data_IF_898292367087
#
_entry.id   IF_898292367087
#
_cell.length_a   1.000
_cell.length_b   1.000
_cell.length_c   1.000
_cell.angle_alpha   90.00
_cell.angle_beta   90.00
_cell.angle_gamma   90.00
#
_symmetry.space_group_name_H-M   'P 1'
#
loop_
_entity.id
_entity.type
_entity.pdbx_description
1 polymer ?
#
# COMPACT_ATOMS: atom_id res chain seq x y z
N UNK A 1 14.68 12.65 7.61
CA UNK A 1 14.21 11.52 7.96
C UNK A 1 12.34 11.02 8.10
N UNK A 2 12.23 12.52 8.35
CA UNK A 2 10.71 12.52 9.24
C UNK A 2 9.45 12.93 8.16
N UNK A 3 10.02 13.51 7.03
CA UNK A 3 8.96 13.78 5.59
C UNK A 3 8.68 12.38 5.08
N UNK A 4 9.72 11.57 4.78
CA UNK A 4 9.51 10.23 4.55
C UNK A 4 8.63 9.37 5.20
N UNK A 5 9.18 9.24 6.36
CA UNK A 5 8.46 9.08 7.04
C UNK A 5 6.46 8.70 7.47
N UNK A 6 5.87 10.56 7.47
CA UNK A 6 5.24 11.00 7.56
C UNK A 6 4.58 10.60 6.55
N UNK A 7 4.84 10.97 5.40
CA UNK A 7 4.65 10.51 3.94
C UNK A 7 3.90 8.80 3.56
N UNK A 8 4.70 8.01 4.96
CA UNK A 8 4.21 6.63 4.70
C UNK A 8 3.49 6.05 5.91
N UNK A 9 3.39 6.79 6.81
CA UNK A 9 2.54 6.12 8.08
C UNK A 9 1.46 6.71 8.24
N UNK A 10 0.85 8.12 7.55
CA UNK A 10 -0.27 8.34 7.49
C UNK A 10 -1.54 7.76 6.34
N UNK A 11 -0.83 7.39 5.07
CA UNK A 11 -1.52 6.49 4.10
C UNK A 11 -1.79 4.88 4.63
N UNK A 12 -0.47 4.60 5.38
CA UNK A 12 -0.19 3.33 5.68
C UNK A 12 -1.31 3.10 7.21
N UNK A 13 -1.49 3.83 8.17
CA UNK A 13 -2.77 4.18 8.94
C UNK A 13 -3.60 4.16 8.48
N UNK A 14 -3.84 5.01 7.39
CA UNK A 14 -5.61 5.19 6.35
C UNK A 14 -5.76 3.62 5.69
N UNK A 15 -4.96 2.91 5.18
CA UNK A 15 -5.51 1.89 4.47
C UNK A 15 -5.60 0.73 5.47
N UNK A 16 -4.80 0.55 6.64
CA UNK A 16 -5.21 -0.32 8.05
C UNK A 16 -6.38 -0.41 8.43
N UNK A 17 -6.99 1.06 8.59
CA UNK A 17 -8.40 1.34 8.80
C UNK A 17 -9.34 0.90 8.07
N UNK A 18 -9.34 1.16 6.64
CA UNK A 18 -10.01 0.63 5.75
C UNK A 18 -10.35 -0.72 5.44
N UNK A 19 -9.18 -1.47 4.80
CA UNK A 19 -8.92 -2.91 5.18
C UNK A 19 -9.51 -3.38 6.08
N UNK A 20 -9.29 -3.06 7.54
CA UNK A 20 -9.89 -3.73 8.78
C UNK A 20 -11.58 -3.33 8.71
N UNK A 21 -12.08 -2.58 8.09
CA UNK A 21 -13.45 -2.13 7.96
C UNK A 21 -14.03 -3.21 6.89
N UNK A 22 -13.43 -3.67 5.76
CA UNK A 22 -13.65 -4.29 4.73
C UNK A 22 -13.54 -5.83 5.56
N UNK A 23 -12.57 -6.08 5.94
CA UNK A 23 -12.48 -7.51 7.03
C UNK A 23 -13.88 -8.02 7.62
N UNK A 24 -13.95 -6.82 8.46
CA UNK A 24 -15.14 -6.41 9.65
C UNK A 24 -16.17 -6.48 9.35
N UNK A 25 -16.90 -5.84 8.02
CA UNK A 25 -17.52 -6.39 7.22
C UNK A 25 -18.21 -7.63 6.76
N UNK A 26 -16.68 -8.83 6.30
CA UNK A 26 -16.85 -9.88 5.95
C UNK A 26 -17.27 -10.42 7.08
N UNK A 27 -16.75 -10.62 8.22
CA UNK A 27 -17.22 -11.03 9.52
C UNK A 27 -18.86 -10.79 10.10
N UNK A 28 -19.09 -9.72 9.78
CA UNK A 28 -20.23 -8.94 10.00
C UNK A 28 -21.31 -9.91 9.15
N UNK A 29 -21.01 -9.87 7.71
CA UNK A 29 -22.01 -10.87 7.05
C UNK A 29 -22.21 -12.50 7.08
N UNK A 30 -21.20 -12.92 7.92
CA UNK A 30 -20.76 -14.28 8.17
C UNK A 30 -21.62 -14.78 9.55
N UNK A 31 -21.49 -13.62 10.41
CA UNK A 31 -21.99 -13.72 12.36
C UNK A 31 -23.79 -13.23 11.50
N UNK A 32 -24.15 -12.46 10.93
CA UNK A 32 -25.80 -12.29 10.22
C UNK A 32 -26.11 -13.59 9.44
N UNK A 33 -25.65 -14.70 8.59
CA UNK A 33 -25.62 -15.45 8.31
C UNK A 33 -25.83 -16.66 8.88
N UNK A 34 -24.90 -16.92 10.12
CA UNK A 34 -24.99 -18.09 11.01
C UNK A 34 -25.87 -17.69 12.81
N UNK A 35 -25.75 -16.47 12.73
CA UNK A 35 -26.45 -16.46 14.02
C UNK A 35 -27.55 -15.21 13.78
N UNK A 36 -28.02 -14.60 12.88
CA UNK A 36 -29.01 -13.45 12.31
C UNK A 36 -28.56 -12.02 13.33
N UNK A 37 -27.01 -11.77 13.54
CA UNK A 37 -25.86 -10.84 14.25
C UNK A 37 -25.55 -9.82 13.51
N UNK A 38 -25.72 -8.50 13.74
CA UNK A 38 -25.40 -7.45 13.00
C UNK A 38 -24.82 -6.40 13.98
N UNK A 39 -23.54 -6.23 13.97
CA UNK A 39 -22.84 -4.99 14.80
C UNK A 39 -21.25 -4.83 14.21
N UNK A 40 -21.13 -3.95 12.79
CA UNK A 40 -20.29 -4.01 12.51
C UNK A 40 -19.24 -3.23 13.27
N UNK A 41 -19.38 -2.26 13.77
CA UNK A 41 -18.54 -1.51 14.73
C UNK A 41 -18.33 -2.54 16.21
N UNK A 42 -18.12 -3.74 16.36
CA UNK A 42 -17.85 -4.76 17.16
C UNK A 42 -17.01 -5.42 16.46
N UNK A 43 -17.16 -5.69 15.82
CA UNK A 43 -16.09 -6.53 14.60
C UNK A 43 -14.71 -5.79 13.86
N UNK A 44 -15.53 -4.58 14.12
CA UNK A 44 -14.23 -3.24 13.20
C UNK A 44 -13.27 -3.54 14.80
N UNK A 45 -13.58 -3.47 15.79
CA UNK A 45 -12.92 -2.98 17.03
C UNK A 45 -12.23 -4.59 17.11
N UNK A 46 -12.49 -5.16 17.01
CA UNK A 46 -12.07 -6.87 17.82
C UNK A 46 -11.09 -7.30 16.56
N UNK A 47 -11.29 -7.11 15.19
CA UNK A 47 -10.60 -7.27 14.62
C UNK A 47 -9.36 -6.48 14.34
N UNK A 48 -9.44 -5.18 14.45
CA UNK A 48 -8.40 -4.25 15.21
C UNK A 48 -7.29 -4.67 15.71
N UNK A 49 -8.02 -5.18 17.22
CA UNK A 49 -7.26 -5.52 18.30
C UNK A 49 -6.40 -6.98 18.06
N UNK A 50 -7.40 -7.59 17.27
CA UNK A 50 -6.77 -9.02 17.12
C UNK A 50 -5.29 -8.78 15.70
N UNK A 51 -5.24 -8.02 14.62
CA UNK A 51 -4.34 -7.75 13.59
C UNK A 51 -3.40 -6.85 14.95
N UNK A 52 -2.81 -5.66 15.88
CA UNK A 52 -2.56 -5.35 16.28
C UNK A 52 -1.93 -6.20 17.12
N UNK A 53 -2.68 -7.16 17.69
CA UNK A 53 -1.84 -8.35 18.26
C UNK A 53 -0.83 -9.04 17.93
N UNK A 54 -1.57 -9.18 16.43
CA UNK A 54 -0.42 -10.47 15.66
C UNK A 54 0.47 -9.88 15.07
N UNK A 55 0.44 -8.22 14.51
CA UNK A 55 1.66 -7.54 14.06
C UNK A 55 2.56 -7.98 14.94
N UNK A 56 2.06 -7.36 16.74
CA UNK A 56 3.28 -7.43 17.32
C UNK A 56 4.04 -8.04 17.30
N UNK A 57 3.83 -9.91 16.87
CA UNK A 57 4.37 -10.75 16.99
C UNK A 57 5.95 -10.83 15.66
N UNK A 58 5.35 -9.77 15.12
CA UNK A 58 6.83 -9.17 13.97
C UNK A 58 6.20 -10.41 12.79
N UNK A 59 6.97 -10.10 11.74
CA UNK A 59 7.23 -10.36 10.45
C UNK A 59 6.99 -11.89 10.01
N UNK A 60 7.46 -12.52 10.61
CA UNK A 60 7.60 -14.10 11.09
C UNK A 60 6.16 -14.89 11.05
N UNK A 61 5.38 -13.55 12.16
CA UNK A 61 3.72 -14.48 12.54
C UNK A 61 2.92 -13.93 11.20
N UNK A 62 3.31 -12.80 10.50
CA UNK A 62 2.68 -12.15 10.00
C UNK A 62 2.98 -12.89 8.48
N UNK A 63 4.18 -12.92 7.75
CA UNK A 63 4.43 -14.23 6.93
C UNK A 63 3.65 -15.07 6.90
N UNK A 64 3.33 -16.34 8.13
CA UNK A 64 2.99 -17.62 8.08
C UNK A 64 1.25 -17.17 7.88
N UNK A 65 1.41 -16.35 7.93
CA UNK A 65 -0.26 -16.17 8.03
C UNK A 65 -0.78 -15.69 6.52
N UNK A 66 -0.07 -15.07 6.08
CA UNK A 66 0.10 -14.73 4.36
C UNK A 66 0.32 -15.70 3.60
N UNK A 67 1.56 -16.64 3.62
CA UNK A 67 0.93 -17.66 3.10
C UNK A 67 0.19 -18.79 2.82
N UNK A 68 -0.52 -18.93 4.39
CA UNK A 68 -1.82 -19.77 4.20
C UNK A 68 -2.83 -19.03 3.61
N UNK A 69 -3.02 -17.83 3.87
CA UNK A 69 -4.15 -16.79 3.34
C UNK A 69 -3.99 -16.70 1.48
N UNK A 70 -2.84 -16.64 0.96
CA UNK A 70 -3.03 -16.15 -0.18
C UNK A 70 -3.20 -17.33 -1.19
N UNK A 71 -2.97 -18.76 -1.07
CA UNK A 71 -3.93 -19.75 -2.20
C UNK A 71 -5.28 -19.90 -2.06
N UNK A 72 -5.55 -19.19 -0.43
CA UNK A 72 -7.45 -19.42 -0.31
C UNK A 72 -8.31 -18.41 -0.76
N UNK A 73 -6.99 -17.20 -0.84
CA UNK A 73 -7.87 -15.89 -1.51
C UNK A 73 -7.72 -16.28 -3.01
N UNK A 74 -6.85 -17.02 -4.06
CA UNK A 74 -6.89 -17.25 -5.00
C UNK A 74 -8.27 -18.11 -5.72
N UNK A 75 -8.44 -18.87 -4.31
CA UNK A 75 -9.23 -19.96 -4.73
C UNK A 75 -10.36 -19.51 -5.08
N UNK A 76 -10.96 -18.36 -3.80
CA UNK A 76 -12.25 -17.12 -3.59
C UNK A 76 -12.51 -16.88 -4.82
N UNK A 77 -11.39 -16.34 -5.96
CA UNK A 77 -11.45 -15.34 -6.83
C UNK A 77 -11.82 -16.03 -7.73
N UNK A 78 -11.07 -17.75 -7.68
CA UNK A 78 -10.92 -18.19 -9.43
C UNK A 78 -12.87 -19.00 -8.93
N UNK A 79 -13.32 -19.06 -8.11
CA UNK A 79 -14.82 -19.65 -7.90
C UNK A 79 -15.67 -18.79 -7.92
N UNK A 80 -15.49 -17.79 -7.52
CA UNK A 80 -16.51 -16.21 -8.15
C UNK A 80 -16.63 -16.58 -9.55
N UNK A 81 -15.40 -16.33 -10.30
CA UNK A 81 -15.62 -16.40 -11.94
C UNK A 81 -16.15 -17.95 -12.40
N UNK A 82 -16.01 -18.77 -11.52
CA UNK A 82 -16.52 -20.00 -12.28
C UNK A 82 -18.05 -20.48 -12.08
N UNK A 83 -18.38 -19.77 -10.83
CA UNK A 83 -19.83 -19.72 -10.51
C UNK A 83 -20.63 -18.57 -10.98
N UNK A 84 -19.94 -17.51 -11.52
CA UNK A 84 -20.63 -16.17 -12.21
C UNK A 84 -21.75 -16.71 -13.38
N UNK A 85 -23.26 -17.28 -13.23
CA UNK A 85 -23.83 -17.52 -14.12
C UNK A 85 -24.94 -16.45 -14.52
N UNK A 86 -24.54 -14.99 -13.62
CA UNK A 86 -25.35 -13.94 -14.32
C UNK A 86 -25.40 -13.44 -15.51
N UNK A 87 -24.06 -13.22 -15.91
CA UNK A 87 -23.24 -12.89 -17.46
C UNK A 87 -21.90 -13.93 -17.86
N UNK A 88 -22.65 -14.32 -19.08
CA UNK A 88 -21.42 -14.38 -20.31
C UNK A 88 -20.06 -14.21 -20.28
N UNK A 89 -19.34 -14.17 -20.23
CA UNK A 89 -17.58 -13.84 -20.43
C UNK A 89 -17.52 -12.89 -21.85
N UNK A 90 -18.10 -13.47 -22.90
CA UNK A 90 -19.02 -12.86 -24.01
C UNK A 90 -19.20 -11.40 -23.62
N UNK A 91 -20.26 -11.48 -23.20
CA UNK A 91 -20.84 -9.94 -22.35
C UNK A 91 -20.40 -9.20 -21.44
N UNK A 92 -19.90 -10.03 -20.66
CA UNK A 92 -18.54 -9.20 -19.82
C UNK A 92 -17.74 -8.16 -21.22
N UNK A 93 -17.22 -8.53 -21.89
CA UNK A 93 -16.21 -8.15 -23.22
C UNK A 93 -16.72 -6.94 -23.93
N UNK A 94 -18.30 -7.01 -23.56
CA UNK A 94 -18.79 -6.29 -24.13
C UNK A 94 -19.68 -5.00 -23.70
N UNK A 95 -19.40 -5.02 -22.35
CA UNK A 95 -20.04 -4.08 -21.19
C UNK A 95 -19.21 -3.10 -21.57
N UNK A 96 -19.81 -1.74 -21.44
CA UNK A 96 -19.44 -0.40 -21.45
C UNK A 96 -20.01 0.01 -20.65
N UNK A 97 -19.30 1.18 -19.62
CA UNK A 97 -19.53 1.37 -18.68
C UNK A 97 -20.78 2.59 -18.68
N UNK A 98 -21.86 2.99 -17.66
CA UNK A 98 -22.77 3.83 -17.73
C UNK A 98 -21.71 4.98 -17.57
N UNK A 99 -21.25 5.58 -18.30
CA UNK A 99 -20.99 7.02 -17.91
C UNK A 99 -19.70 7.46 -18.44
N UNK A 100 -20.34 7.90 -19.36
CA UNK A 100 -19.51 9.25 -20.47
C UNK A 100 -18.14 9.07 -20.18
N UNK A 101 -17.77 10.31 -20.49
CA UNK A 101 -15.75 10.23 -20.29
C UNK A 101 -15.30 9.83 -19.11
N UNK A 102 -15.34 8.70 -18.83
CA UNK A 102 -14.20 7.86 -18.16
C UNK A 102 -12.69 7.76 -18.92
N UNK A 103 -11.76 8.64 -17.84
CA UNK A 103 -10.37 9.25 -17.89
C UNK A 103 -9.70 7.54 -17.80
N UNK A 104 -9.06 6.79 -18.42
CA UNK A 104 -8.69 5.80 -17.99
C UNK A 104 -7.10 6.17 -16.85
N UNK A 105 -6.43 7.21 -18.02
CA UNK A 105 -5.36 7.76 -16.65
C UNK A 105 -5.73 7.64 -15.24
N UNK A 106 -7.17 7.99 -14.99
CA UNK A 106 -7.72 8.03 -13.11
C UNK A 106 -7.86 7.11 -12.76
N UNK A 107 -8.11 5.71 -13.75
CA UNK A 107 -7.92 4.57 -13.54
C UNK A 107 -6.63 3.45 -12.96
N UNK A 108 -6.10 4.07 -13.51
CA UNK A 108 -4.13 3.79 -13.82
C UNK A 108 -3.87 4.60 -12.24
N UNK A 109 -4.15 5.94 -12.56
CA UNK A 109 -3.61 6.64 -10.94
C UNK A 109 -3.89 5.89 -9.75
N UNK A 110 -5.42 5.83 -9.75
CA UNK A 110 -5.66 4.64 -8.74
C UNK A 110 -4.87 3.43 -7.81
N UNK A 111 -5.01 2.87 -8.86
CA UNK A 111 -4.03 1.81 -8.78
C UNK A 111 -2.64 1.95 -8.53
N UNK A 112 -1.81 3.13 -8.64
CA UNK A 112 -0.66 3.45 -8.45
C UNK A 112 -0.43 4.24 -6.99
N UNK A 113 -1.89 5.11 -7.20
CA UNK A 113 -1.81 5.27 -5.89
C UNK A 113 -1.86 4.54 -4.79
N UNK A 114 -2.91 3.97 -4.73
CA UNK A 114 -2.66 2.34 -3.85
C UNK A 114 -1.65 1.89 -3.38
N UNK A 115 -0.99 1.70 -4.44
CA UNK A 115 0.57 0.95 -4.41
C UNK A 115 1.96 1.72 -4.11
N UNK A 116 1.68 3.02 -4.06
CA UNK A 116 2.72 3.83 -4.02
C UNK A 116 3.03 4.26 -2.86
N UNK A 117 2.16 3.53 -1.53
CA UNK A 117 2.06 3.67 -0.46
C UNK A 117 3.42 2.51 -0.10
N UNK A 118 3.25 1.30 -0.04
CA UNK A 118 3.91 0.40 -0.30
C UNK A 118 5.36 0.58 -1.50
N UNK A 119 5.31 0.69 -2.58
CA UNK A 119 6.46 1.00 -3.38
C UNK A 119 7.97 1.73 -2.57
N UNK A 120 7.08 3.26 -1.82
CA UNK A 120 8.09 4.06 -0.94
C UNK A 120 8.68 3.75 0.17
N UNK A 121 8.25 1.94 0.78
CA UNK A 121 8.57 1.46 1.79
C UNK A 121 9.29 0.20 1.58
N UNK A 122 9.01 -0.35 0.35
CA UNK A 122 9.25 -1.54 0.07
C UNK A 122 10.32 -2.59 1.00
N UNK A 123 11.74 -1.56 1.31
CA UNK A 123 12.60 -2.07 1.95
C UNK A 123 12.20 -2.61 3.38
N UNK A 124 11.22 -2.09 3.66
CA UNK A 124 10.75 -2.54 5.36
C UNK A 124 9.96 -4.16 5.02
N UNK A 125 9.86 -4.28 4.00
CA UNK A 125 9.63 -5.97 3.65
C UNK A 125 11.01 -6.37 3.16
N UNK A 126 11.52 -6.16 2.36
CA UNK A 126 12.49 -6.66 1.64
C UNK A 126 13.65 -6.68 2.36
N UNK A 127 14.05 -5.86 3.09
CA UNK A 127 15.36 -6.43 4.12
C UNK A 127 15.31 -7.75 5.35
N UNK A 128 13.93 -8.24 4.97
CA UNK A 128 14.06 -9.34 5.79
C UNK A 128 14.26 -10.37 4.78
N UNK A 129 14.17 -10.47 3.81
CA UNK A 129 14.28 -11.69 3.11
C UNK A 129 16.29 -11.70 2.76
N UNK A 130 15.90 -13.44 2.33
CA UNK A 130 17.73 -13.71 2.35
C UNK A 130 17.91 -13.34 0.87
N UNK A 131 19.35 -12.96 1.33
CA UNK A 131 20.49 -13.03 -0.24
C UNK A 131 21.32 -13.86 0.03
N UNK A 132 22.21 -14.40 -1.08
CA UNK A 132 23.56 -15.71 -0.82
C UNK A 132 24.58 -14.43 -1.36
N UNK A 133 25.61 -14.70 -0.51
CA UNK A 133 26.65 -14.07 -0.82
C UNK A 133 27.10 -13.46 -2.34
N UNK A 134 26.79 -14.58 -3.24
CA UNK A 134 27.25 -14.56 -4.51
C UNK A 134 26.12 -13.06 -5.43
N UNK A 135 24.78 -13.39 -4.47
CA UNK A 135 23.52 -12.57 -5.25
C UNK A 135 23.99 -11.17 -4.96
N UNK A 136 24.52 -11.26 -3.51
CA UNK A 136 24.70 -9.53 -2.91
C UNK A 136 25.85 -8.94 -4.13
N UNK A 137 26.91 -9.72 -4.34
CA UNK A 137 28.11 -9.44 -5.42
C UNK A 137 27.73 -8.60 -6.39
N UNK A 138 26.62 -8.97 -6.80
CA UNK A 138 26.14 -8.66 -8.41
C UNK A 138 24.65 -7.94 -7.83
N UNK A 139 24.92 -6.33 -8.08
CA UNK A 139 23.35 -5.73 -7.83
C UNK A 139 21.97 -6.42 -8.33
N UNK A 140 22.29 -6.43 -10.07
CA UNK A 140 21.17 -6.96 -10.98
C UNK A 140 20.66 -8.43 -10.36
N UNK A 141 21.57 -9.61 -10.18
CA UNK A 141 21.37 -10.54 -9.44
C UNK A 141 20.20 -10.50 -8.14
N UNK A 142 20.27 -9.90 -7.61
CA UNK A 142 19.71 -9.64 -6.31
C UNK A 142 18.35 -8.98 -6.98
N UNK A 143 18.46 -7.85 -7.13
CA UNK A 143 18.03 -7.54 -7.64
C UNK A 143 16.47 -7.75 -8.74
N UNK A 144 17.14 -8.29 -9.43
CA UNK A 144 15.90 -9.15 -10.48
C UNK A 144 15.17 -10.06 -9.83
N UNK A 145 15.41 -10.64 -8.80
CA UNK A 145 14.52 -11.87 -7.54
C UNK A 145 13.71 -11.39 -6.85
N UNK A 146 13.60 -10.27 -6.53
CA UNK A 146 12.80 -9.65 -5.43
C UNK A 146 11.92 -8.50 -6.59
N UNK A 147 12.28 -7.95 -7.44
CA UNK A 147 11.40 -7.40 -8.64
C UNK A 147 10.30 -8.83 -9.64
N UNK A 148 10.87 -9.72 -9.83
CA UNK A 148 10.13 -11.15 -10.50
C UNK A 148 9.32 -11.31 -8.97
N UNK A 149 9.23 -11.84 -8.43
CA UNK A 149 9.00 -11.89 -7.40
C UNK A 149 7.60 -11.41 -6.62
N UNK A 150 7.70 -10.07 -6.86
CA UNK A 150 6.84 -8.42 -6.56
C UNK A 150 5.81 -8.67 -7.94
N UNK A 151 6.31 -9.09 -9.16
CA UNK A 151 5.61 -8.85 -10.29
C UNK A 151 4.48 -9.77 -9.89
N UNK A 152 5.17 -10.95 -9.96
CA UNK A 152 4.37 -12.49 -10.23
C UNK A 152 3.68 -12.71 -9.01
N UNK A 153 3.70 -12.03 -7.77
CA UNK A 153 2.92 -11.63 -6.53
C UNK A 153 1.42 -10.63 -7.04
N UNK A 154 1.82 -9.09 -7.25
CA UNK A 154 1.28 -8.75 -7.40
C UNK A 154 0.11 -8.44 -8.48
N UNK A 155 0.89 -8.29 -9.79
CA UNK A 155 0.50 -8.15 -11.23
C UNK A 155 -0.62 -9.29 -11.61
N UNK A 156 -0.37 -10.13 -11.84
CA UNK A 156 -1.91 -11.24 -11.86
C UNK A 156 -3.21 -11.16 -10.33
N UNK A 157 -2.70 -11.12 -9.47
CA UNK A 157 -3.55 -10.99 -8.11
C UNK A 157 -4.57 -10.06 -8.84
N UNK A 158 -3.87 -8.76 -8.70
CA UNK A 158 -4.11 -7.42 -9.47
C UNK A 158 -5.54 -7.29 -10.57
N UNK A 159 -4.85 -8.34 -11.38
CA UNK A 159 -5.74 -8.39 -12.78
C UNK A 159 -6.94 -8.94 -12.43
N UNK A 160 -6.51 -10.10 -11.60
CA UNK A 160 -7.64 -11.04 -11.06
C UNK A 160 -9.10 -10.45 -10.45
N UNK A 161 -8.82 -9.64 -9.07
CA UNK A 161 -9.22 -9.30 -8.30
C UNK A 161 -10.01 -7.83 -8.76
N UNK A 162 -9.08 -7.20 -9.41
CA UNK A 162 -9.66 -5.86 -10.40
C UNK A 162 -10.53 -6.00 -11.07
N UNK A 163 -10.48 -7.50 -11.97
CA UNK A 163 -11.29 -7.72 -12.82
C UNK A 163 -13.08 -8.03 -12.58
N UNK A 164 -12.95 -8.58 -10.92
CA UNK A 164 -13.76 -9.55 -10.46
C UNK A 164 -14.86 -8.60 -10.13
N UNK A 165 -14.05 -7.02 -9.10
CA UNK A 165 -14.60 -6.06 -8.72
C UNK A 165 -15.36 -4.97 -10.12
N UNK A 166 -14.82 -4.81 -10.72
CA UNK A 166 -15.28 -4.43 -12.04
C UNK A 166 -16.57 -5.04 -12.82
N UNK A 167 -16.53 -6.16 -12.92
CA UNK A 167 -17.70 -7.20 -13.08
C UNK A 167 -18.99 -7.63 -12.35
N UNK A 168 -18.28 -6.99 -11.09
CA UNK A 168 -19.34 -7.14 -9.85
C UNK A 168 -19.81 -5.70 -9.46
N UNK A 169 -19.24 -4.47 -10.09
CA UNK A 169 -19.76 -2.91 -10.14
C UNK A 169 -20.48 -3.25 -11.00
N UNK A 170 -19.90 -3.75 -12.02
CA UNK A 170 -21.14 -3.71 -13.88
C UNK A 170 -22.31 -4.41 -13.28
N UNK A 171 -22.62 -5.33 -13.05
CA UNK A 171 -23.94 -6.23 -12.54
C UNK A 171 -24.97 -5.93 -11.26
N UNK A 172 -24.02 -5.43 -10.06
CA UNK A 172 -24.62 -5.14 -9.00
C UNK A 172 -24.76 -3.44 -8.62
N UNK A 173 -24.13 -2.33 -9.47
CA UNK A 173 -23.86 -1.26 -9.03
C UNK A 173 -23.00 -0.88 -7.51
N UNK A 174 -22.64 -2.01 -7.24
CA UNK A 174 -22.26 -2.04 -5.58
C UNK A 174 -20.11 -2.00 -5.83
N UNK A 175 -20.03 -0.87 -5.02
CA UNK A 175 -18.21 -1.44 -5.03
C UNK A 175 -17.70 -2.28 -4.16
N UNK A 176 -18.50 -2.30 -3.21
CA UNK A 176 -18.73 -3.57 -1.65
C UNK A 176 -17.93 -4.99 -2.27
N UNK A 177 -16.56 -5.36 -2.06
CA UNK A 177 -16.30 -6.97 -2.34
C UNK A 177 -17.08 -7.68 -1.89
N UNK A 178 -17.03 -7.35 -0.23
CA UNK A 178 -18.12 -8.47 0.42
C UNK A 178 -19.83 -8.75 -0.09
N UNK A 179 -20.19 -7.47 -0.39
CA UNK A 179 -21.74 -6.96 -1.05
C UNK A 179 -21.64 -8.04 -2.51
N UNK A 180 -20.75 -7.74 -3.19
CA UNK A 180 -20.65 -8.33 -4.18
C UNK A 180 -20.54 -10.02 -4.25
N UNK A 181 -19.86 -10.08 -3.48
CA UNK A 181 -19.52 -12.03 -3.16
C UNK A 181 -20.72 -12.50 -2.81
N UNK A 182 -21.75 -11.88 -2.25
CA UNK A 182 -23.18 -12.27 -1.25
C UNK A 182 -24.06 -12.08 -2.82
N UNK A 183 -23.69 -11.44 -3.37
CA UNK A 183 -25.05 -11.45 -4.23
C UNK A 183 -24.43 -12.27 -5.12
N UNK A 184 -23.25 -13.21 -5.67
CA UNK A 184 -22.99 -13.87 -6.64
C UNK A 184 -23.10 -15.11 -6.44
N UNK A 185 -23.03 -15.36 -5.17
CA UNK A 185 -22.78 -17.07 -4.41
C UNK A 185 -24.33 -17.26 -3.95
N UNK A 186 -25.42 -16.42 -3.93
CA UNK A 186 -26.63 -15.93 -3.77
C UNK A 186 -26.37 -17.09 -2.28
N UNK A 187 -27.83 -16.65 -1.97
CA UNK A 187 -28.35 -17.46 -0.23
C UNK A 187 -28.45 -18.89 -0.62
N UNK A 188 -29.26 -19.50 -1.74
CA UNK A 188 -28.69 -21.22 -1.95
C UNK A 188 -27.94 -21.85 -1.40
N UNK A 189 -26.56 -21.13 -1.67
CA UNK A 189 -25.15 -22.33 -1.19
C UNK A 189 -24.56 -21.34 -0.08
N UNK A 190 -25.08 -21.29 1.37
CA UNK A 190 -24.63 -21.08 2.92
C UNK A 190 -23.31 -21.56 3.19
N UNK A 191 -22.99 -22.79 2.90
CA UNK A 191 -21.86 -23.25 3.14
C UNK A 191 -20.79 -23.05 2.31
N UNK A 192 -20.99 -22.56 1.20
CA UNK A 192 -19.71 -22.01 0.12
C UNK A 192 -20.02 -20.32 0.74
N UNK A 193 -20.82 -19.72 1.02
CA UNK A 193 -20.83 -18.03 1.42
C UNK A 193 -20.09 -18.05 2.60
N UNK A 194 -20.33 -19.08 3.64
CA UNK A 194 -19.22 -19.40 4.64
C UNK A 194 -18.12 -19.25 4.66
N UNK A 195 -17.51 -20.11 3.77
CA UNK A 195 -16.23 -20.77 3.61
C UNK A 195 -15.51 -19.13 2.70
N UNK A 196 -15.88 -18.64 1.69
CA UNK A 196 -15.70 -17.67 1.27
C UNK A 196 -15.45 -16.25 1.84
N UNK A 197 -16.44 -15.86 2.78
CA UNK A 197 -16.19 -15.35 3.71
C UNK A 197 -15.00 -15.31 4.57
N UNK A 198 -14.98 -16.83 5.29
CA UNK A 198 -13.98 -16.65 6.11
C UNK A 198 -12.03 -16.81 5.52
N UNK A 199 -12.07 -16.94 4.32
CA UNK A 199 -10.95 -16.67 3.40
C UNK A 199 -10.71 -15.29 3.10
N UNK A 200 -11.79 -14.45 2.89
CA UNK A 200 -11.57 -12.96 2.76
C UNK A 200 -11.37 -12.46 3.59
N UNK A 201 -11.92 -12.81 5.14
CA UNK A 201 -11.67 -12.72 6.76
C UNK A 201 -9.92 -12.83 6.79
N UNK A 202 -9.26 -14.09 6.13
CA UNK A 202 -8.12 -14.32 6.58
C UNK A 202 -7.34 -13.73 5.65
N UNK A 203 -7.33 -13.44 4.47
CA UNK A 203 -7.14 -12.94 3.38
C UNK A 203 -7.04 -10.94 3.92
N UNK A 204 -7.88 -9.95 4.26
CA UNK A 204 -7.71 -9.10 4.27
C UNK A 204 -6.75 -8.92 5.69
N UNK A 205 -7.12 -9.88 6.76
CA UNK A 205 -6.15 -9.85 7.89
C UNK A 205 -4.91 -9.82 7.10
N UNK A 206 -4.08 -10.84 6.47
CA UNK A 206 -3.22 -10.81 6.25
C UNK A 206 -2.06 -9.85 5.37
N UNK A 207 -3.20 -9.20 4.80
CA UNK A 207 -2.63 -8.19 3.49
C UNK A 207 -2.32 -6.90 4.37
N UNK A 208 -3.43 -7.10 5.06
CA UNK A 208 -3.33 -5.50 6.15
C UNK A 208 -1.94 -5.75 6.96
N UNK A 209 -1.95 -7.01 7.89
CA UNK A 209 -0.26 -6.40 8.24
C UNK A 209 0.36 -6.80 7.89
N UNK A 210 0.74 -7.25 6.62
CA UNK A 210 2.20 -7.04 5.69
C UNK A 210 1.97 -5.41 4.99
N UNK A 211 0.68 -5.04 4.20
CA UNK A 211 1.18 -4.53 3.50
C UNK A 211 0.81 -2.63 4.51
N UNK A 212 -0.11 -2.83 5.41
CA UNK A 212 -0.14 -1.57 5.77
C UNK A 212 0.34 -1.36 7.31
N UNK A 213 -0.24 -2.07 8.20
CA UNK A 213 0.31 -1.90 9.65
C UNK A 213 2.35 -2.15 9.80
N UNK A 214 2.22 -3.41 9.48
CA UNK A 214 3.60 -3.65 9.79
C UNK A 214 4.99 -2.23 9.22
N UNK A 215 4.63 -1.89 8.26
CA UNK A 215 5.38 -0.91 7.72
C UNK A 215 5.68 0.16 8.15
N UNK A 216 3.92 0.41 8.67
CA UNK A 216 3.79 1.97 9.26
C UNK A 216 4.10 2.37 10.78
N UNK A 217 4.05 0.63 11.38
CA UNK A 217 4.71 0.59 12.40
C UNK A 217 6.06 1.28 12.53
N UNK A 218 6.65 0.70 11.69
CA UNK A 218 8.79 0.79 11.40
C UNK A 218 8.25 2.54 11.39
N UNK A 219 7.56 2.88 10.30
CA UNK A 219 7.51 4.66 9.95
C UNK A 219 7.37 5.06 11.75
N UNK A 220 6.57 4.72 12.15
CA UNK A 220 6.30 5.28 13.67
C UNK A 220 7.16 5.42 14.65
N UNK A 221 7.96 4.65 14.46
CA UNK A 221 9.35 3.44 15.42
C UNK A 221 10.30 4.05 15.37
N UNK A 222 10.47 4.98 13.70
CA UNK A 222 11.50 5.27 13.36
C UNK A 222 11.77 6.61 13.63
N UNK A 223 10.34 7.84 14.03
CA UNK A 223 10.67 9.10 14.73
C UNK A 223 11.72 8.87 15.29
N UNK A 224 11.42 8.25 16.71
CA UNK A 224 12.55 8.34 17.82
C UNK A 224 12.66 7.00 18.42
N UNK A 225 13.75 6.11 17.26
CA UNK A 225 14.04 4.69 17.74
C UNK A 225 14.75 4.23 18.57
N UNK A 226 15.44 5.30 19.64
CA UNK A 226 15.88 5.07 20.53
C UNK A 226 14.71 4.56 22.30
N UNK A 227 13.69 5.52 21.61
CA UNK A 227 12.47 5.36 22.75
C UNK A 227 11.30 4.64 22.35
N UNK A 228 11.01 4.50 20.94
CA UNK A 228 9.65 3.90 20.61
C UNK A 228 10.05 2.32 20.05
N UNK A 229 9.62 1.07 20.74
CA UNK A 229 9.67 0.06 20.27
C UNK A 229 8.65 -0.40 19.04
N UNK A 230 9.49 -1.30 17.96
CA UNK A 230 8.20 -1.57 16.90
C UNK A 230 6.96 -2.21 17.88
N UNK A 231 6.48 -3.08 18.49
CA UNK A 231 5.12 -2.95 19.13
C UNK A 231 4.85 -1.90 19.40
N UNK A 232 5.29 -0.82 20.05
CA UNK A 232 4.18 0.46 20.49
C UNK A 232 3.95 1.36 19.17
N UNK A 233 5.03 0.96 18.17
CA UNK A 233 4.43 1.12 16.82
C UNK A 233 3.45 0.92 15.89
N UNK A 234 3.49 -0.69 16.36
CA UNK A 234 2.10 -1.13 15.88
C UNK A 234 0.73 -0.77 16.53
N UNK A 235 1.00 -0.08 18.08
CA UNK A 235 -0.26 -0.16 18.51
C UNK A 235 -1.06 1.54 17.91
N UNK A 236 0.16 2.44 18.15
CA UNK A 236 0.04 3.78 17.57
C UNK A 236 -0.07 3.87 16.22
N UNK A 237 -0.39 3.00 15.65
CA UNK A 237 -0.57 3.04 14.14
C UNK A 237 -1.66 2.41 14.14
N UNK A 238 -2.04 1.39 14.59
CA UNK A 238 -3.79 1.01 14.55
C UNK A 238 -4.66 1.51 15.33
N UNK A 239 -4.48 2.56 16.56
CA UNK A 239 -5.09 3.27 16.95
C UNK A 239 -4.88 4.62 16.16
N UNK A 240 -4.31 5.02 15.61
CA UNK A 240 -4.20 6.30 14.67
C UNK A 240 -5.28 5.67 13.24
N UNK A 241 -4.90 4.26 12.54
CA UNK A 241 -5.67 3.95 12.01
C UNK A 241 -6.97 3.49 11.86
N UNK A 242 -7.48 2.91 13.35
CA UNK A 242 -9.00 3.21 13.89
C UNK A 242 -9.26 4.79 13.52
N UNK A 243 -9.07 5.44 14.43
CA UNK A 243 -9.55 6.70 14.57
C UNK A 243 -9.82 7.61 13.69
N UNK A 244 -8.94 7.37 12.55
CA UNK A 244 -9.51 7.94 10.91
C UNK A 244 -10.20 7.62 10.53
N UNK A 245 -11.10 6.82 11.08
CA UNK A 245 -12.25 6.34 10.73
C UNK A 245 -12.57 6.05 8.69
N UNK A 246 -11.84 6.01 8.22
CA UNK A 246 -11.31 5.45 6.54
C UNK A 246 -12.76 5.27 5.65
N UNK A 247 -13.56 4.35 6.61
CA UNK A 247 -14.43 3.63 5.85
C UNK A 247 -15.51 5.14 5.99
N UNK A 248 -15.55 6.02 6.08
CA UNK A 248 -16.49 7.38 5.97
C UNK A 248 -15.98 7.66 4.58
N UNK A 249 -14.84 7.56 4.25
CA UNK A 249 -14.62 8.09 2.57
C UNK A 249 -14.41 7.05 1.69
N UNK A 250 -15.33 6.15 1.88
CA UNK A 250 -15.34 4.81 0.80
C UNK A 250 -15.83 5.28 -0.02
N UNK A 251 -16.89 6.36 -0.56
CA UNK A 251 -17.74 6.73 -1.69
C UNK A 251 -16.80 7.50 -2.50
N UNK A 252 -15.62 8.11 -1.49
CA UNK A 252 -14.35 8.84 -2.84
C UNK A 252 -13.24 7.97 -2.62
N UNK A 253 -13.19 7.02 -2.00
CA UNK A 253 -12.15 5.80 -2.43
C UNK A 253 -10.95 6.52 -3.65
N UNK A 254 -11.62 6.37 -4.52
CA UNK A 254 -10.50 6.38 -5.92
C UNK A 254 -10.15 8.20 -5.64
N UNK A 255 -10.35 9.50 -5.17
CA UNK A 255 -10.02 10.44 -5.30
C UNK A 255 -9.08 10.52 -4.12
N UNK A 256 -9.14 9.78 -2.93
CA UNK A 256 -8.31 9.63 -1.82
C UNK A 256 -7.16 9.05 -2.18
N UNK A 257 -7.11 7.75 -3.23
CA UNK A 257 -6.27 7.39 -3.47
C UNK A 257 -4.85 7.79 -4.27
N UNK A 258 -5.82 8.80 -5.08
CA UNK A 258 -5.22 9.52 -6.23
C UNK A 258 -4.68 10.49 -5.68
N UNK A 259 -4.99 11.23 -4.30
CA UNK A 259 -4.14 12.37 -3.63
C UNK A 259 -3.07 11.41 -3.02
N UNK A 260 -3.07 10.27 -2.78
CA UNK A 260 -2.21 9.74 -1.73
C UNK A 260 -0.98 9.60 -3.00
N UNK A 261 -1.45 9.27 -4.03
CA UNK A 261 0.03 9.06 -4.93
C UNK A 261 -0.13 10.20 -5.46
N UNK A 262 -0.33 11.64 -5.37
CA UNK A 262 0.03 12.95 -5.89
C UNK A 262 1.35 13.15 -4.56
N UNK A 263 0.61 13.00 -3.34
CA UNK A 263 1.55 12.84 -2.25
C UNK A 263 2.86 12.95 -2.30
N UNK A 264 2.76 11.09 -2.53
CA UNK A 264 4.13 10.05 -3.05
C UNK A 264 4.81 9.91 -3.95
N UNK A 265 4.15 10.82 -4.91
CA UNK A 265 5.02 11.00 -6.22
C UNK A 265 6.11 11.60 -6.35
N UNK A 266 6.48 12.81 -5.85
CA UNK A 266 7.52 13.56 -5.49
C UNK A 266 8.85 12.90 -4.67
N UNK A 267 8.28 12.32 -3.51
CA UNK A 267 8.71 11.70 -2.60
C UNK A 267 9.50 10.28 -3.18
N UNK A 268 9.05 9.65 -4.27
CA UNK A 268 9.49 8.75 -4.90
C UNK A 268 10.70 9.29 -6.05
N UNK A 269 10.52 10.11 -6.92
CA UNK A 269 11.14 10.95 -7.56
C UNK A 269 12.34 11.45 -6.82
N UNK A 270 12.17 12.06 -6.06
CA UNK A 270 13.96 12.55 -5.31
C UNK A 270 14.02 11.27 -5.15
N UNK A 271 13.66 9.74 -4.28
CA UNK A 271 14.39 8.75 -4.06
C UNK A 271 15.21 8.37 -5.08
N UNK A 272 14.61 7.98 -6.16
CA UNK A 272 15.04 7.84 -7.50
C UNK A 272 16.06 8.65 -8.24
N UNK A 273 16.30 9.52 -8.13
CA UNK A 273 17.33 10.36 -8.08
C UNK A 273 18.52 10.42 -7.34
N UNK A 274 17.86 10.66 -5.75
CA UNK A 274 18.82 10.69 -4.99
C UNK A 274 20.13 9.76 -5.41
N UNK A 275 19.12 8.02 -5.33
CA UNK A 275 20.12 6.78 -5.74
C UNK A 275 21.10 6.93 -6.71
N UNK A 276 19.98 6.79 -7.89
CA UNK A 276 20.61 6.10 -8.75
C UNK A 276 21.38 7.18 -9.81
N UNK A 277 20.53 8.78 -9.82
CA UNK A 277 21.49 9.80 -10.66
C UNK A 277 22.60 10.37 -9.53
N UNK A 278 22.16 10.53 -8.53
CA UNK A 278 23.23 11.39 -7.80
C UNK A 278 24.23 10.51 -6.86
N UNK A 279 24.34 9.59 -6.50
CA UNK A 279 24.94 8.72 -5.69
C UNK A 279 25.12 7.35 -6.33
N UNK A 280 24.91 7.16 -7.38
CA UNK A 280 25.15 6.29 -8.27
C UNK A 280 25.19 4.90 -7.97
N UNK A 281 24.05 4.90 -6.59
CA UNK A 281 24.10 3.68 -5.61
C UNK A 281 24.98 3.48 -4.88
N UNK A 282 25.51 4.08 -4.58
CA UNK A 282 26.72 4.04 -3.54
C UNK A 282 26.44 5.12 -2.40
N UNK A 283 26.08 4.65 -1.46
CA UNK A 283 25.41 4.86 0.00
C UNK A 283 26.63 4.75 1.07
N UNK A 284 27.05 5.71 1.78
CA UNK A 284 27.74 5.18 2.85
C UNK A 284 26.82 4.94 3.91
N UNK A 285 26.44 3.31 4.20
CA UNK A 285 25.19 3.02 5.28
C UNK A 285 25.89 3.77 6.57
N UNK A 286 27.10 3.61 7.07
CA UNK A 286 27.49 3.68 8.48
C UNK A 286 27.09 5.36 9.10
N UNK A 287 27.35 6.01 8.03
CA UNK A 287 26.85 7.60 7.99
C UNK A 287 25.26 7.99 8.21
N UNK A 288 24.70 6.70 7.82
CA UNK A 288 22.92 6.60 8.00
C UNK A 288 22.52 7.09 9.77
N UNK A 289 23.79 6.44 10.33
CA UNK A 289 23.59 6.29 11.56
C UNK A 289 24.11 7.03 12.24
N UNK A 290 25.09 8.01 12.41
CA UNK A 290 26.03 8.83 12.53
C UNK A 290 25.17 10.48 13.00
N UNK A 291 25.77 10.89 13.92
CA UNK A 291 24.82 12.31 14.53
C UNK A 291 25.56 13.30 13.39
N UNK A 292 27.50 12.79 13.16
CA UNK A 292 27.91 13.71 12.50
C UNK A 292 28.02 13.59 11.09
N UNK A 293 27.21 12.52 10.68
CA UNK A 293 27.77 11.81 9.23
C UNK A 293 27.22 12.60 8.12
N UNK A 294 27.65 12.42 6.79
CA UNK A 294 27.14 13.08 5.84
C UNK A 294 25.89 13.46 5.19
N UNK A 295 24.76 12.88 5.61
CA UNK A 295 23.30 12.71 5.95
C UNK A 295 22.85 13.83 6.74
N UNK A 296 23.57 14.47 7.62
CA UNK A 296 22.88 15.26 8.80
C UNK A 296 23.11 16.74 7.89
N UNK A 297 21.64 17.17 7.46
CA UNK A 297 21.15 18.37 6.75
C UNK A 297 21.35 19.72 7.75
N UNK A 298 20.66 20.90 7.30
CA UNK A 298 20.32 21.48 7.95
C UNK A 298 18.93 21.29 9.28
N UNK A 299 19.42 21.24 10.46
CA UNK A 299 17.94 20.52 11.81
C UNK A 299 17.71 19.23 10.98
N UNK A 300 18.27 18.27 10.48
CA UNK A 300 18.72 16.75 10.31
C UNK A 300 17.24 16.56 8.92
N UNK A 301 17.16 17.83 8.52
CA UNK A 301 16.08 18.00 7.24
C UNK A 301 16.82 18.42 5.99
N UNK A 302 16.88 17.55 4.99
CA UNK A 302 17.56 18.04 3.61
C UNK A 302 16.82 19.13 2.79
N UNK A 303 16.96 20.21 3.00
CA UNK A 303 16.03 21.40 2.22
C UNK A 303 15.51 21.24 0.98
N UNK A 304 16.40 20.61 0.09
CA UNK A 304 16.27 20.76 -1.54
C UNK A 304 14.76 19.27 -1.49
N UNK A 305 14.72 18.11 -0.21
CA UNK A 305 13.94 17.37 -0.33
C UNK A 305 12.62 18.00 -0.40
N UNK A 306 12.39 18.77 0.84
CA UNK A 306 11.65 19.29 1.41
C UNK A 306 10.53 20.95 0.01
N UNK A 307 11.50 21.49 -0.85
CA UNK A 307 11.47 22.32 -1.52
C UNK A 307 10.88 21.23 -3.06
N UNK A 308 11.59 20.40 -3.45
CA UNK A 308 11.43 19.55 -4.46
C UNK A 308 9.60 18.40 -4.02
N UNK A 309 9.57 18.60 -3.21
CA UNK A 309 8.48 17.42 -3.00
C UNK A 309 7.23 19.09 -2.96
N UNK A 310 7.41 19.98 -2.54
CA UNK A 310 6.20 21.19 -2.35
C UNK A 310 6.36 21.67 -3.95
N UNK A 311 6.94 21.69 -4.64
CA UNK A 311 6.90 22.31 -5.68
C UNK A 311 6.51 21.04 -6.87
N UNK A 312 6.92 19.54 -6.49
CA UNK A 312 6.22 18.59 -7.25
C UNK A 312 4.76 18.48 -7.07
N UNK A 313 4.46 18.67 -5.95
CA UNK A 313 2.87 18.65 -5.79
C UNK A 313 2.23 19.58 -6.51
N UNK A 314 2.62 20.85 -5.63
CA UNK A 314 2.12 21.96 -6.99
C UNK A 314 1.86 22.13 -7.90
N UNK A 315 2.91 22.01 -8.58
CA UNK A 315 3.20 21.53 -9.96
C UNK A 315 2.20 20.64 -10.53
N UNK A 316 2.03 19.60 -9.87
CA UNK A 316 1.20 18.30 -10.40
C UNK A 316 -0.26 18.75 -10.55
N UNK A 317 -0.98 19.37 -9.59
CA UNK A 317 -2.28 19.46 -9.25
C UNK A 317 -3.19 19.93 -10.53
N UNK A 318 -2.69 20.57 -11.33
CA UNK A 318 -3.27 21.49 -12.31
C UNK A 318 -3.44 20.12 -13.34
N UNK A 319 -2.42 19.30 -12.98
CA UNK A 319 -2.70 18.49 -14.21
C UNK A 319 -2.99 17.01 -13.80
N UNK A 320 -4.65 16.88 -13.03
CA UNK A 320 -4.90 15.96 -11.95
C UNK A 320 -4.89 14.59 -12.84
N UNK A 321 -5.19 14.46 -13.95
CA UNK A 321 -5.26 13.52 -14.76
C UNK A 321 -3.54 12.78 -14.94
N UNK A 322 -2.83 13.38 -14.59
CA UNK A 322 -1.12 12.98 -14.53
C UNK A 322 -0.39 13.32 -13.40
N UNK A 323 -1.26 13.68 -12.41
CA UNK A 323 -0.56 13.89 -10.92
C UNK A 323 0.57 13.23 -10.42
N UNK A 324 0.41 12.03 -10.57
CA UNK A 324 1.58 10.68 -10.17
C UNK A 324 2.87 11.08 -11.20
N UNK A 325 3.18 10.99 -12.22
CA UNK A 325 3.79 11.01 -13.41
C UNK A 325 4.71 12.50 -13.24
N UNK A 326 3.46 13.67 -13.15
CA UNK A 326 4.12 15.23 -13.04
C UNK A 326 4.92 15.08 -11.90
N UNK A 327 4.16 14.44 -10.70
CA UNK A 327 5.13 14.48 -9.51
C UNK A 327 6.68 14.13 -9.63
N UNK A 328 6.33 12.59 -9.91
CA UNK A 328 8.02 12.14 -10.16
C UNK A 328 8.82 13.11 -10.88
N UNK A 329 8.29 13.73 -11.65
CA UNK A 329 9.04 14.24 -12.89
C UNK A 329 9.88 15.33 -12.20
N UNK A 330 8.83 16.37 -11.94
CA UNK A 330 8.94 17.66 -11.36
C UNK A 330 9.16 17.70 -10.19
N UNK A 331 9.25 16.78 -9.10
CA UNK A 331 10.03 16.97 -7.89
C UNK A 331 11.63 16.18 -8.03
N UNK A 332 11.67 14.91 -9.03
CA UNK A 332 12.96 14.50 -9.08
C UNK A 332 14.06 15.67 -9.82
N UNK A 333 13.35 16.25 -10.39
CA UNK A 333 14.76 17.02 -11.55
C UNK A 333 14.43 18.23 -10.57
N UNK A 334 13.29 18.79 -9.32
CA UNK A 334 14.23 19.99 -8.83
C UNK A 334 14.81 19.81 -7.94
N UNK A 335 14.69 18.41 -7.04
CA UNK A 335 15.69 18.04 -6.06
C UNK A 335 17.44 17.97 -7.00
N UNK A 336 17.28 17.14 -8.02
CA UNK A 336 18.39 17.21 -8.83
C UNK A 336 19.48 18.91 -8.97
N UNK A 337 18.41 19.39 -9.00
CA UNK A 337 19.00 21.24 -9.43
C UNK A 337 19.40 21.33 -8.38
N UNK A 338 18.49 21.75 -7.16
CA UNK A 338 18.98 22.05 -5.83
C UNK A 338 20.25 21.07 -5.22
N UNK A 339 20.11 19.92 -5.21
CA UNK A 339 21.25 18.58 -4.64
C UNK A 339 22.68 19.63 -5.01
N UNK A 340 22.40 19.45 -5.84
CA UNK A 340 23.93 19.57 -7.29
C UNK A 340 24.59 20.95 -7.44
N UNK A 341 23.30 22.13 -7.41
CA UNK A 341 23.88 23.46 -7.23
C UNK A 341 23.92 24.27 -5.85
N UNK A 342 23.29 23.87 -4.60
CA UNK A 342 22.57 24.22 -3.44
C UNK A 342 23.70 23.62 -2.79
N UNK A 343 22.91 22.70 -2.24
CA UNK A 343 23.07 21.53 -1.12
C UNK A 343 24.67 21.17 -1.13
N UNK A 344 24.96 20.47 -2.34
CA UNK A 344 26.61 19.73 -2.47
C UNK A 344 27.54 21.18 -1.86
N UNK A 345 27.41 22.81 -2.33
CA UNK A 345 28.19 23.43 -1.87
C UNK A 345 28.44 23.50 -0.65
N UNK A 346 26.90 23.78 0.52
CA UNK A 346 27.37 23.92 1.44
C UNK A 346 27.72 22.69 2.36
N UNK A 347 26.71 21.66 1.93
CA UNK A 347 27.10 20.05 2.78
C UNK A 347 28.08 19.47 2.49
N UNK A 348 29.38 18.93 2.81
CA UNK A 348 30.16 18.10 2.13
C UNK A 348 29.48 16.76 1.69
N UNK A 349 29.13 16.41 0.31
CA UNK A 349 28.82 15.07 -0.06
C UNK A 349 29.62 14.21 -0.82
N UNK A 350 30.76 12.83 0.28
CA UNK A 350 31.14 12.11 -0.40
C UNK A 350 30.84 11.50 -1.70
N UNK A 351 29.97 10.95 -1.51
CA UNK A 351 29.19 9.82 -2.27
C UNK A 351 28.55 10.77 -3.05
N UNK A 352 28.38 12.11 -3.76
CA UNK A 352 27.82 12.75 -4.62
C UNK A 352 29.06 12.82 -5.64
N UNK A 353 29.02 12.48 -6.79
CA UNK A 353 30.24 13.05 -7.69
C UNK A 353 29.34 14.04 -8.73
#
# INVERSE_FOLDING_TARGET
KYIPTFARAIPGCFWFGFQTYLGADAINALTELVWDYDNLMLWIILLAIVQVLHTCLGIKAVSRLSNLSSPLLLFVGIYLLLTNNHVSFGEILKMHGEGGNFNMMVAVLMYIGGWATLAASISDITRECVTTEEESKHWWASTKKFMLAQWIGLVPATVLFGGIGAIGMALTGEWNPIRIMVYVIGADRPIMMALCLLFVILATWATNDTGNLYPAAYAVASLAPTKVKFWQGVIVAGIIGIAMRPWAAAGNVTTVTVFIGCMLAPVIGIMIVDYYILRKRKIKVEDLYKLDGQYQYWHNINPAAIIAMAVGVIASLPLWNYVFFVGILVGGFVYYILMKYWICKIYNQEDIQ
#
